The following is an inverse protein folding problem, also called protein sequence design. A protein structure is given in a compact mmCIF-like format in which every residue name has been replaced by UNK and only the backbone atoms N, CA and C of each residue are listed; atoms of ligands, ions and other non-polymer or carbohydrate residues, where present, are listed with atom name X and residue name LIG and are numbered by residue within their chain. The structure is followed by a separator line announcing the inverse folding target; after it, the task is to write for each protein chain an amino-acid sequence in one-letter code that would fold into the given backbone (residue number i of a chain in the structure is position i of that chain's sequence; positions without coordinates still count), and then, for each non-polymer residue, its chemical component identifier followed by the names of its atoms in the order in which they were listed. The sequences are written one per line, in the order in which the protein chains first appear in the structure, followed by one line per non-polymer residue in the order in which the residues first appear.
data_IF_767237259501
#
_entry.id   IF_767237259501
#
_cell.length_a   1.000
_cell.length_b   1.000
_cell.length_c   1.000
_cell.angle_alpha   90.00
_cell.angle_beta   90.00
_cell.angle_gamma   90.00
#
_symmetry.space_group_name_H-M   'P 1'
#
loop_
_entity.id
_entity.type
_entity.pdbx_description
1 polymer ?
#
# COMPACT_ATOMS: atom_id res chain seq x y z
N UNK A 1 -17.31 -27.06 -8.97
CA UNK A 1 -15.92 -26.47 -8.50
C UNK A 1 -15.89 -25.68 -7.36
N UNK A 2 -15.26 -25.75 -6.13
CA UNK A 2 -15.00 -24.62 -5.08
C UNK A 2 -14.51 -23.31 -5.84
N UNK A 3 -14.95 -22.19 -6.10
CA UNK A 3 -14.10 -21.08 -6.39
C UNK A 3 -12.86 -20.48 -5.36
N UNK A 4 -11.44 -20.58 -5.37
CA UNK A 4 -10.32 -19.96 -4.76
C UNK A 4 -11.16 -18.99 -4.60
N UNK A 5 -10.12 -18.44 -3.36
CA UNK A 5 -9.70 -17.10 -2.79
C UNK A 5 -8.56 -16.11 -2.95
N UNK A 6 -8.47 -14.95 -3.67
CA UNK A 6 -7.47 -14.58 -3.43
C UNK A 6 -6.77 -13.38 -2.41
N UNK A 7 -5.97 -13.68 -1.50
CA UNK A 7 -5.02 -13.36 -0.05
C UNK A 7 -4.60 -12.50 -0.76
N UNK A 8 -4.94 -10.96 -0.66
CA UNK A 8 -3.77 -9.90 -0.94
C UNK A 8 -2.60 -9.31 0.54
N UNK A 9 -1.72 -9.85 0.51
CA UNK A 9 -0.43 -9.25 1.65
C UNK A 9 -0.42 -8.08 1.48
N UNK A 10 -0.61 -6.88 1.71
CA UNK A 10 -0.20 -5.54 2.19
C UNK A 10 0.78 -4.78 3.23
N UNK A 11 1.09 -4.15 2.35
CA UNK A 11 1.89 -3.20 3.75
C UNK A 11 2.37 -1.81 3.24
N UNK A 12 2.10 -1.10 3.66
CA UNK A 12 2.49 1.08 3.20
C UNK A 12 3.48 0.73 2.23
N UNK A 13 4.19 -0.30 1.09
CA UNK A 13 4.83 0.06 0.07
C UNK A 13 4.90 -1.59 -0.70
N UNK A 14 4.36 -2.37 -0.22
CA UNK A 14 4.21 -3.85 -0.82
C UNK A 14 3.07 -4.28 -0.83
N UNK A 15 2.72 -5.08 -2.32
CA UNK A 15 1.61 -6.19 -1.73
C UNK A 15 1.70 -7.26 -2.29
N UNK A 16 1.59 -8.77 -2.39
CA UNK A 16 1.52 -9.71 -3.04
C UNK A 16 0.38 -10.35 -2.95
N UNK A 17 -0.12 -10.68 -4.09
CA UNK A 17 -1.05 -11.64 -4.30
C UNK A 17 -0.89 -13.03 -4.44
N UNK A 18 -2.01 -13.91 -3.32
CA UNK A 18 -1.94 -15.35 -3.17
C UNK A 18 -2.60 -15.90 -3.82
N UNK A 19 -3.06 -17.12 -3.92
CA UNK A 19 -3.48 -18.10 -4.18
C UNK A 19 -3.44 -19.39 -3.16
N UNK A 20 -4.40 -19.69 -2.57
CA UNK A 20 -4.30 -21.04 -1.88
C UNK A 20 -4.31 -22.23 -2.65
N UNK A 21 -3.54 -22.96 -3.63
CA UNK A 21 -3.20 -24.31 -3.97
C UNK A 21 -4.11 -25.33 -3.00
N UNK A 22 -4.92 -25.83 -4.22
CA UNK A 22 -6.06 -26.63 -3.43
C UNK A 22 -5.80 -28.20 -2.96
N UNK A 23 -4.83 -28.86 -3.85
CA UNK A 23 -4.21 -30.21 -3.78
C UNK A 23 -3.01 -30.02 -2.19
N UNK A 24 -2.10 -29.37 -2.37
CA UNK A 24 -1.35 -28.99 -1.19
C UNK A 24 -1.73 -28.28 -0.07
N UNK A 25 -2.78 -27.06 -0.25
CA UNK A 25 -3.10 -26.55 0.53
C UNK A 25 -1.86 -25.01 0.84
N UNK A 26 -1.10 -25.15 0.40
CA UNK A 26 0.26 -24.01 0.06
C UNK A 26 -0.49 -22.92 -0.54
N UNK A 27 0.53 -21.77 -0.13
CA UNK A 27 0.38 -20.37 -0.35
C UNK A 27 0.99 -19.83 -1.92
N UNK A 28 0.51 -20.02 -2.57
CA UNK A 28 1.49 -19.81 -4.16
C UNK A 28 1.49 -18.52 -4.43
N UNK A 29 2.48 -17.60 -4.77
CA UNK A 29 2.15 -16.04 -5.21
C UNK A 29 1.99 -16.45 -6.77
N UNK A 30 0.77 -15.18 -6.25
CA UNK A 30 0.27 -15.01 -8.36
C UNK A 30 1.42 -13.88 -8.78
N UNK A 31 1.23 -13.22 -8.09
CA UNK A 31 2.18 -11.33 -8.25
C UNK A 31 2.92 -10.66 -6.98
N UNK A 32 3.56 -9.90 -7.08
CA UNK A 32 3.60 -8.58 -6.47
C UNK A 32 3.81 -7.69 -6.76
N UNK A 33 3.40 -6.13 -5.99
CA UNK A 33 3.74 -5.07 -6.42
C UNK A 33 5.00 -4.67 -5.03
N UNK A 34 6.42 -4.02 -5.76
CA UNK A 34 7.19 -2.99 -5.17
C UNK A 34 7.00 -1.96 -5.02
N UNK A 35 6.34 -0.82 -4.48
CA UNK A 35 6.53 0.33 -4.61
C UNK A 35 7.89 1.16 -2.92
N UNK A 36 8.30 0.18 -2.46
CA UNK A 36 8.91 0.60 -1.62
C UNK A 36 10.15 1.11 -2.01
N UNK A 37 10.75 1.41 -3.06
CA UNK A 37 12.02 2.27 -3.55
C UNK A 37 11.48 3.93 -3.77
N UNK A 38 10.69 3.57 -4.32
CA UNK A 38 10.05 4.58 -4.55
C UNK A 38 9.55 6.00 -3.33
N UNK A 39 8.98 4.82 -2.55
CA UNK A 39 8.03 5.58 -1.04
C UNK A 39 9.53 5.96 -0.34
N UNK A 40 10.67 5.06 -0.70
CA UNK A 40 12.24 5.43 0.06
C UNK A 40 12.49 6.54 -0.70
N UNK A 41 12.38 6.98 -1.85
CA UNK A 41 13.28 8.18 -2.38
C UNK A 41 12.43 9.54 -1.79
N UNK A 42 11.21 9.06 -2.16
CA UNK A 42 9.69 10.31 -1.47
C UNK A 42 10.53 10.83 -0.27
N UNK A 43 10.45 10.08 0.78
CA UNK A 43 10.88 10.07 2.26
C UNK A 43 12.05 10.88 1.94
N UNK A 44 12.97 10.66 1.46
CA UNK A 44 14.73 11.39 1.46
C UNK A 44 14.54 12.86 0.87
N UNK A 45 13.66 12.71 -0.57
CA UNK A 45 13.83 14.05 -1.08
C UNK A 45 12.92 14.75 -0.11
N UNK A 46 11.86 14.57 0.48
CA UNK A 46 11.39 15.32 1.87
C UNK A 46 11.96 16.07 3.02
N UNK A 47 12.92 14.73 3.03
CA UNK A 47 13.97 15.14 4.02
C UNK A 47 15.01 16.06 3.85
N UNK A 48 15.08 16.11 2.32
CA UNK A 48 16.49 16.79 2.13
C UNK A 48 16.07 18.72 2.04
N UNK A 49 14.29 18.38 1.80
CA UNK A 49 14.18 19.83 1.21
C UNK A 49 13.32 19.89 2.14
N UNK A 50 13.68 20.43 4.00
CA UNK A 50 12.64 21.00 4.57
C UNK A 50 11.71 22.41 4.59
N UNK A 51 10.56 21.71 4.93
CA UNK A 51 9.58 22.88 4.47
C UNK A 51 9.70 23.97 5.11
N UNK A 52 9.47 25.61 4.50
CA UNK A 52 9.35 26.73 4.96
C UNK A 52 8.75 26.93 6.30
N UNK A 53 9.22 27.45 7.35
CA UNK A 53 9.02 27.82 8.57
C UNK A 53 7.96 28.59 8.77
N UNK A 54 6.81 28.90 8.58
CA UNK A 54 6.23 30.20 8.86
C UNK A 54 6.17 30.36 10.13
N UNK A 55 6.21 31.44 11.26
CA UNK A 55 6.13 31.99 12.46
C UNK A 55 4.55 32.41 12.20
N UNK A 56 4.11 31.92 13.63
CA UNK A 56 2.86 32.22 13.48
C UNK A 56 2.99 33.40 14.62
N UNK A 57 2.27 34.64 15.06
CA UNK A 57 2.48 35.51 15.44
C UNK A 57 1.86 35.82 16.96
N UNK A 58 0.69 34.48 17.06
CA UNK A 58 -0.06 33.98 18.29
C UNK A 58 -0.12 32.74 19.00
N UNK A 59 1.14 32.30 18.94
CA UNK A 59 1.57 30.56 19.56
C UNK A 59 2.75 30.21 19.26
N UNK A 60 2.82 29.36 20.65
CA UNK A 60 4.15 28.57 20.72
C UNK A 60 3.97 27.38 20.26
N UNK A 61 2.79 26.86 18.99
CA UNK A 61 2.82 25.58 18.73
C UNK A 61 3.47 25.82 17.16
N UNK A 62 4.75 24.82 16.92
CA UNK A 62 5.10 24.53 16.10
C UNK A 62 4.24 23.64 14.86
N UNK A 63 3.53 23.54 14.74
CA UNK A 63 2.81 23.13 13.58
C UNK A 63 3.90 22.75 11.95
N UNK A 64 4.49 21.92 11.62
CA UNK A 64 4.57 21.48 10.59
C UNK A 64 4.06 21.08 9.38
N UNK A 65 3.37 22.48 9.09
CA UNK A 65 2.57 22.39 7.74
C UNK A 65 3.51 21.97 6.56
N UNK A 66 3.14 20.26 5.82
CA UNK A 66 3.41 20.03 4.83
C UNK A 66 4.40 18.57 5.14
N UNK A 67 4.40 18.42 5.96
CA UNK A 67 5.43 16.96 5.90
C UNK A 67 5.06 15.27 5.74
N UNK A 68 3.65 15.78 6.12
CA UNK A 68 2.66 14.30 6.18
C UNK A 68 2.14 14.24 4.77
N UNK A 69 1.83 15.36 4.16
CA UNK A 69 0.51 15.39 2.95
C UNK A 69 1.43 15.03 1.55
N UNK A 70 2.44 14.59 1.29
CA UNK A 70 2.88 13.89 -0.07
C UNK A 70 2.95 12.29 0.15
N UNK A 71 3.38 12.27 1.42
CA UNK A 71 3.19 10.56 1.76
C UNK A 71 2.06 9.74 1.61
N UNK A 72 1.03 10.56 2.16
CA UNK A 72 -0.21 10.12 2.33
C UNK A 72 -1.24 9.88 0.45
N UNK A 73 -1.08 10.95 -0.09
CA UNK A 73 -1.12 10.67 -1.26
C UNK A 73 -0.86 9.59 -2.17
N UNK A 74 0.88 9.46 -1.66
CA UNK A 74 1.77 8.24 -2.20
C UNK A 74 1.18 7.30 -2.23
N UNK A 75 1.08 6.91 -0.52
CA UNK A 75 0.14 5.65 -0.32
C UNK A 75 -1.15 4.83 -0.68
N UNK A 76 -1.95 6.46 -1.00
CA UNK A 76 -3.15 6.18 -1.04
C UNK A 76 -3.27 5.77 -3.13
N UNK A 77 -2.29 6.19 -3.80
CA UNK A 77 -2.15 5.76 -5.13
C UNK A 77 -1.62 4.35 -4.91
N UNK A 78 -0.96 3.80 -4.53
CA UNK A 78 0.12 2.54 -4.38
C UNK A 78 -1.39 1.41 -3.84
N UNK A 79 -2.08 1.78 -2.67
CA UNK A 79 -3.25 0.81 -2.45
C UNK A 79 -4.48 1.14 -3.27
N UNK A 80 -4.41 2.28 -4.04
CA UNK A 80 -5.99 2.22 -5.47
C UNK A 80 -5.12 1.14 -6.51
N UNK A 81 -3.40 1.22 -7.05
CA UNK A 81 -2.75 0.27 -7.86
C UNK A 81 -3.23 -1.37 -7.55
N UNK A 82 -3.07 -1.56 -5.70
CA UNK A 82 -3.36 -2.50 -5.40
C UNK A 82 -4.59 -3.20 -5.33
N UNK A 83 -5.77 -2.01 -5.26
CA UNK A 83 -6.55 -2.92 -5.40
C UNK A 83 -7.16 -2.71 -6.46
N UNK A 84 -6.87 -2.41 -7.59
CA UNK A 84 -7.49 -2.53 -9.20
C UNK A 84 -6.45 -3.41 -9.57
N UNK A 85 -5.40 -4.15 -9.33
CA UNK A 85 -4.63 -5.11 -9.46
C UNK A 85 -5.52 -6.60 -9.02
N UNK A 86 -5.79 -6.48 -7.72
CA UNK A 86 -7.16 -7.11 -7.11
C UNK A 86 -7.90 -7.62 -7.76
N UNK A 87 -9.25 -7.27 -8.28
CA UNK A 87 -10.21 -6.97 -9.22
C UNK A 87 -9.38 -7.65 -10.45
N UNK A 88 -8.34 -7.23 -10.68
CA UNK A 88 -8.35 -7.62 -12.00
C UNK A 88 -8.07 -9.31 -12.28
N UNK A 89 -7.36 -9.54 -11.05
CA UNK A 89 -6.97 -10.91 -10.91
C UNK A 89 -7.86 -11.69 -10.39
N UNK A 90 -9.18 -12.02 -9.69
CA UNK A 90 -10.46 -12.53 -9.41
C UNK A 90 -10.87 -12.50 -10.37
N UNK A 91 -11.20 -11.82 -11.96
CA UNK A 91 -12.06 -11.34 -12.78
C UNK A 91 -11.39 -12.53 -13.44
N UNK A 92 -10.21 -12.49 -13.72
CA UNK A 92 -8.96 -13.56 -14.67
C UNK A 92 -9.38 -14.69 -14.59
N UNK A 93 -9.31 -14.93 -12.73
CA UNK A 93 -9.20 -16.64 -12.22
C UNK A 93 -10.25 -16.62 -11.74
N UNK A 94 -11.70 -16.38 -12.18
CA UNK A 94 -12.40 -16.73 -11.53
C UNK A 94 -12.97 -17.26 -10.31
N UNK A 95 -12.26 -16.46 -9.60
CA UNK A 95 -12.41 -16.29 -7.98
C UNK A 95 -13.54 -15.79 -7.25
N UNK A 96 -13.84 -16.36 -6.17
CA UNK A 96 -15.08 -15.76 -5.46
C UNK A 96 -14.97 -14.60 -4.38
N UNK A 97 -13.80 -14.25 -4.25
CA UNK A 97 -13.89 -13.09 -3.93
C UNK A 97 -12.40 -12.93 -3.32
N UNK A 98 -11.78 -11.85 -2.17
CA UNK A 98 -10.57 -11.56 -1.78
C UNK A 98 -10.84 -11.78 0.00
N UNK A 99 -9.37 -11.97 0.08
CA UNK A 99 -9.31 -11.70 2.10
C UNK A 99 -7.92 -10.43 1.78
N UNK A 100 -8.03 -10.07 2.35
CA UNK A 100 -7.01 -8.74 2.92
C UNK A 100 -6.04 -8.79 4.41
N UNK A 101 -4.59 -9.18 4.22
CA UNK A 101 -3.87 -9.08 5.17
C UNK A 101 -3.26 -7.86 5.29
N UNK A 102 -3.11 -7.20 6.48
CA UNK A 102 -2.65 -6.36 6.79
C UNK A 102 -1.86 -5.76 7.46
N UNK A 103 -0.91 -5.16 8.30
CA UNK A 103 -0.77 -4.28 9.39
C UNK A 103 -1.38 -3.57 9.64
N UNK A 104 -1.79 -3.00 11.18
CA UNK A 104 -2.68 -2.13 11.47
C UNK A 104 -2.18 -0.78 11.15
N UNK A 105 -2.84 0.24 10.90
CA UNK A 105 -2.61 1.48 10.71
C UNK A 105 -2.04 2.61 12.47
N UNK A 106 -0.22 2.08 11.95
CA UNK A 106 0.11 3.19 13.15
C UNK A 106 0.64 4.19 12.95
#
# INVERSE_FOLDING_TARGET
MRKGLLFVLADGGRARFVERDVETGAFVTLEAIDNAASLRRLRRELRASPPARTFNSVGRLRHAVGREDYLRPAKEAFVAAVASRAVELVRRRGLQGVVLAAPPQL
#
